data_IF_755605229024
#
_entry.id   IF_755605229024
#
_cell.length_a   1.000
_cell.length_b   1.000
_cell.length_c   1.000
_cell.angle_alpha   90.00
_cell.angle_beta   90.00
_cell.angle_gamma   90.00
#
_symmetry.space_group_name_H-M   'P 1'
#
loop_
_entity.id
_entity.type
_entity.pdbx_description
1 polymer ?
#
# COMPACT_ATOMS: atom_id res chain seq x y z
N UNK A 1 -1.67 15.07 26.63
CA UNK A 1 -1.09 13.92 27.28
C UNK A 1 -0.01 13.50 26.77
N UNK A 2 0.41 13.41 24.91
CA UNK A 2 1.33 13.18 24.39
C UNK A 2 2.47 14.25 24.37
N UNK A 3 2.23 15.43 24.63
CA UNK A 3 3.12 16.23 24.78
C UNK A 3 4.08 16.42 26.34
N UNK A 4 3.47 15.55 27.16
CA UNK A 4 4.11 15.32 28.35
C UNK A 4 4.86 13.79 28.74
N UNK A 5 4.90 13.12 27.76
CA UNK A 5 6.01 12.13 27.37
C UNK A 5 7.27 12.97 26.55
N UNK A 6 8.46 12.45 27.71
CA UNK A 6 9.87 12.96 26.73
C UNK A 6 9.89 11.72 25.68
N UNK A 7 11.02 12.02 25.19
CA UNK A 7 11.62 11.38 23.68
C UNK A 7 10.52 11.31 22.32
N UNK A 8 11.13 10.77 21.63
CA UNK A 8 10.41 10.33 20.61
C UNK A 8 8.97 10.09 20.62
N UNK A 9 7.79 10.07 19.90
CA UNK A 9 6.64 9.44 19.83
C UNK A 9 6.58 8.62 18.58
N UNK A 10 5.77 7.35 18.69
CA UNK A 10 5.02 7.12 17.20
C UNK A 10 3.74 6.60 17.85
N UNK A 11 2.84 6.95 17.18
CA UNK A 11 1.48 7.03 16.87
C UNK A 11 0.83 6.15 15.91
N UNK A 12 0.62 5.19 16.02
CA UNK A 12 -0.38 4.36 15.19
C UNK A 12 -1.55 4.40 15.36
N UNK A 13 -2.36 4.16 13.50
CA UNK A 13 -3.56 4.98 14.02
C UNK A 13 -4.30 3.43 12.57
N UNK A 14 -5.05 2.45 13.57
CA UNK A 14 -6.06 1.56 12.33
C UNK A 14 -7.20 1.67 12.77
N UNK A 15 -7.79 2.71 11.59
CA UNK A 15 -9.03 3.23 11.52
C UNK A 15 -9.68 3.60 10.17
N UNK A 16 -10.53 3.33 9.39
CA UNK A 16 -10.93 4.47 8.35
C UNK A 16 -10.85 5.88 8.28
N UNK A 17 -10.26 6.40 7.39
CA UNK A 17 -10.31 7.67 7.24
C UNK A 17 -8.95 8.19 8.14
N UNK A 18 -8.28 7.51 8.55
CA UNK A 18 -7.16 7.74 9.50
C UNK A 18 -6.32 8.81 9.37
N UNK A 19 -5.66 8.79 7.74
CA UNK A 19 -5.07 9.90 7.17
C UNK A 19 -5.69 11.11 7.56
N UNK A 20 -7.00 11.63 7.80
CA UNK A 20 -7.24 12.48 7.83
C UNK A 20 -6.98 13.46 9.10
N UNK A 21 -6.25 12.29 10.16
CA UNK A 21 -5.91 12.60 11.23
C UNK A 21 -4.27 13.82 11.33
N UNK A 22 -3.43 13.77 10.21
CA UNK A 22 -2.18 14.07 9.49
C UNK A 22 -3.00 15.07 8.34
N UNK A 23 -4.09 15.22 8.02
CA UNK A 23 -4.57 16.52 7.10
C UNK A 23 -4.08 15.58 6.09
N UNK A 24 -4.30 14.33 5.98
CA UNK A 24 -4.01 13.85 4.39
C UNK A 24 -5.59 13.37 3.98
N UNK A 25 -5.28 13.52 2.54
CA UNK A 25 -7.00 13.11 1.84
C UNK A 25 -7.64 14.13 1.53
N UNK A 26 -7.62 15.38 2.99
CA UNK A 26 -8.86 16.36 2.28
C UNK A 26 -8.81 17.29 1.32
N UNK A 27 -9.01 16.83 -0.05
CA UNK A 27 -9.20 17.66 -0.78
C UNK A 27 -10.53 18.80 -0.71
N UNK A 28 -10.35 20.02 -1.34
CA UNK A 28 -11.42 21.05 -1.49
C UNK A 28 -12.53 20.85 -1.96
N UNK A 29 -12.66 19.77 -2.63
CA UNK A 29 -13.70 19.00 -3.38
C UNK A 29 -14.91 18.35 -2.80
N UNK A 30 -14.34 17.89 -1.40
CA UNK A 30 -14.92 16.85 -0.40
C UNK A 30 -15.97 17.81 0.12
N UNK A 31 -15.69 18.90 0.01
CA UNK A 31 -16.59 20.06 0.25
C UNK A 31 -18.24 20.10 -0.18
N UNK A 32 -18.24 18.94 -0.40
CA UNK A 32 -20.22 19.27 -1.06
C UNK A 32 -21.03 20.30 -0.46
N UNK A 33 -21.46 21.21 -1.35
CA UNK A 33 -22.74 22.38 -0.66
C UNK A 33 -23.64 21.55 0.07
N UNK A 34 -23.80 22.28 1.59
CA UNK A 34 -24.71 21.43 2.59
C UNK A 34 -23.69 20.40 3.56
N UNK A 35 -22.38 19.49 3.55
CA UNK A 35 -21.66 19.03 4.83
C UNK A 35 -20.57 19.91 5.49
N UNK A 36 -21.43 20.21 6.62
CA UNK A 36 -20.69 20.59 7.68
C UNK A 36 -19.18 20.39 7.95
N UNK A 37 -18.22 20.15 6.67
CA UNK A 37 -17.22 19.76 6.90
C UNK A 37 -16.65 21.27 7.59
N UNK A 38 -16.15 21.16 8.71
CA UNK A 38 -14.93 22.33 9.32
C UNK A 38 -14.13 22.67 8.35
N UNK A 39 -13.48 23.44 8.03
CA UNK A 39 -12.22 23.83 7.07
C UNK A 39 -11.07 23.19 7.63
N UNK A 40 -10.44 22.80 6.44
CA UNK A 40 -8.68 21.87 6.79
C UNK A 40 -8.18 22.75 7.63
N UNK A 41 -8.12 24.22 7.82
CA UNK A 41 -7.27 24.88 8.89
C UNK A 41 -7.95 25.07 10.30
N UNK A 42 -8.88 23.75 10.36
CA UNK A 42 -9.46 23.78 11.99
C UNK A 42 -9.19 22.55 12.42
N UNK A 43 -8.78 22.01 11.70
CA UNK A 43 -7.71 20.38 11.57
C UNK A 43 -6.38 20.35 12.27
N UNK A 44 -5.60 21.65 12.14
CA UNK A 44 -4.48 21.35 12.72
C UNK A 44 -4.08 20.87 14.10
N UNK A 45 -4.20 19.78 14.58
CA UNK A 45 -4.44 19.64 16.08
C UNK A 45 -3.14 19.70 16.73
N UNK A 46 -3.27 20.37 17.90
CA UNK A 46 -1.44 21.56 18.16
C UNK A 46 -0.48 19.96 18.31
N UNK A 47 -0.72 18.78 18.50
CA UNK A 47 0.17 17.91 18.55
C UNK A 47 1.03 17.34 17.19
N UNK A 48 0.52 17.88 16.25
CA UNK A 48 1.34 17.65 15.18
C UNK A 48 2.25 18.52 14.94
N UNK A 49 1.86 19.65 15.96
CA UNK A 49 3.17 20.72 15.92
C UNK A 49 4.66 20.28 16.37
N UNK A 50 4.76 19.16 17.18
CA UNK A 50 5.92 18.28 17.48
C UNK A 50 6.43 17.60 17.08
N UNK A 51 7.63 18.24 16.86
CA UNK A 51 8.18 17.31 15.82
C UNK A 51 9.06 15.92 16.35
N UNK A 52 8.60 15.67 17.57
CA UNK A 52 8.98 14.17 17.88
C UNK A 52 8.11 13.61 18.05
N UNK A 53 6.69 14.34 17.42
CA UNK A 53 5.47 13.47 17.18
C UNK A 53 5.45 12.30 15.69
N UNK A 54 5.40 11.54 15.70
CA UNK A 54 5.61 10.38 14.11
C UNK A 54 3.68 9.43 14.40
N UNK A 55 3.29 10.15 13.02
CA UNK A 55 2.20 9.20 13.05
C UNK A 55 2.03 8.39 11.66
N UNK A 56 1.97 7.33 11.63
CA UNK A 56 1.84 5.88 10.57
C UNK A 56 0.13 5.86 10.98
N UNK A 57 -0.64 5.99 9.75
CA UNK A 57 -2.02 5.09 9.77
C UNK A 57 -2.34 4.36 8.59
N UNK A 58 -3.30 3.80 8.71
CA UNK A 58 -3.89 2.41 8.13
C UNK A 58 -4.51 2.85 7.10
N UNK A 59 -4.78 4.22 6.83
CA UNK A 59 -6.09 4.21 5.44
C UNK A 59 -5.34 5.98 5.42
N UNK A 60 -5.73 6.37 3.68
CA UNK A 60 -6.14 7.75 3.86
C UNK A 60 -7.00 8.49 4.27
N UNK A 61 -7.47 9.72 4.50
CA UNK A 61 -8.63 10.35 5.09
C UNK A 61 -9.96 10.22 4.19
N UNK A 62 -9.41 9.49 2.95
CA UNK A 62 -11.47 9.31 1.79
C UNK A 62 -11.55 8.10 2.40
N UNK A 63 -10.57 7.00 2.76
CA UNK A 63 -10.74 5.43 2.39
C UNK A 63 -11.12 4.38 3.67
N UNK A 64 -11.53 3.53 3.56
CA UNK A 64 -11.73 2.28 4.58
C UNK A 64 -10.04 1.87 5.08
N UNK A 65 -10.07 1.09 6.40
CA UNK A 65 -8.84 0.57 6.87
C UNK A 65 -10.11 -0.61 6.53
N UNK A 66 -9.48 -1.66 6.47
CA UNK A 66 -10.30 -3.14 6.18
C UNK A 66 -9.73 -3.86 7.14
N UNK A 67 -10.54 -4.89 7.38
CA UNK A 67 -9.80 -6.38 8.76
C UNK A 67 -10.34 -7.18 7.98
N UNK A 68 -10.24 -8.44 8.19
CA UNK A 68 -10.67 -9.94 7.46
C UNK A 68 -11.91 -10.38 8.46
N UNK A 69 -12.99 -11.00 8.67
CA UNK A 69 -13.57 -11.18 9.12
C UNK A 69 -13.73 -13.38 8.44
N UNK A 70 -13.42 -14.16 9.40
CA UNK A 70 -13.08 -15.48 9.18
C UNK A 70 -14.79 -15.70 9.53
N UNK A 71 -16.09 -15.52 8.60
CA UNK A 71 -17.22 -15.97 9.01
C UNK A 71 -16.97 -17.78 9.13
N UNK A 72 -17.97 -17.60 11.09
CA UNK A 72 -17.86 -18.51 11.80
C UNK A 72 -16.34 -19.09 12.24
N UNK A 73 -15.58 -18.00 12.77
CA UNK A 73 -14.50 -18.56 13.56
C UNK A 73 -14.37 -17.64 14.71
N UNK A 74 -14.04 -18.26 15.67
CA UNK A 74 -14.34 -17.79 17.09
C UNK A 74 -12.95 -16.78 17.51
N UNK A 75 -11.97 -16.33 16.82
CA UNK A 75 -10.88 -15.98 16.84
C UNK A 75 -10.68 -14.38 16.64
N UNK A 76 -11.84 -13.90 16.20
CA UNK A 76 -12.21 -12.38 15.57
C UNK A 76 -11.59 -11.93 14.67
N UNK A 77 -11.82 -10.42 14.08
CA UNK A 77 -11.68 -10.10 13.20
C UNK A 77 -10.38 -9.12 12.72
N UNK A 78 -9.23 -9.46 12.23
CA UNK A 78 -7.90 -9.11 12.11
C UNK A 78 -7.90 -7.91 10.98
N UNK A 79 -7.20 -6.77 11.38
CA UNK A 79 -6.91 -5.70 10.17
C UNK A 79 -5.49 -6.38 9.86
N UNK A 80 -6.40 -6.19 8.46
CA UNK A 80 -4.90 -5.89 7.32
C UNK A 80 -3.43 -5.67 7.80
N UNK A 81 -3.65 -4.39 8.20
CA UNK A 81 -2.48 -2.98 8.70
C UNK A 81 -2.04 -3.94 9.54
N UNK A 82 -2.81 -4.43 10.83
CA UNK A 82 -1.86 -4.69 12.12
C UNK A 82 -1.14 -6.18 11.70
N UNK A 83 -1.57 -6.86 10.70
CA UNK A 83 -1.41 -8.15 10.56
C UNK A 83 0.45 -7.95 9.38
N UNK A 84 0.31 -7.02 8.05
CA UNK A 84 1.13 -6.69 8.05
C UNK A 84 2.17 -5.97 8.63
N UNK A 85 1.78 -4.76 10.21
CA UNK A 85 2.77 -4.45 10.67
C UNK A 85 3.51 -5.26 11.73
N UNK A 86 2.56 -6.67 12.10
CA UNK A 86 3.19 -7.69 13.03
C UNK A 86 4.15 -8.59 12.26
N UNK A 87 4.37 -8.80 10.63
CA UNK A 87 5.19 -9.44 9.54
C UNK A 87 5.88 -8.45 9.80
N UNK A 88 6.00 -7.05 9.20
CA UNK A 88 7.13 -5.99 9.08
C UNK A 88 7.97 -5.93 10.25
N UNK A 89 7.77 -5.95 11.40
CA UNK A 89 8.62 -6.29 12.62
C UNK A 89 8.86 -7.42 13.13
N UNK A 90 8.61 -8.43 12.45
CA UNK A 90 9.44 -9.67 12.64
C UNK A 90 8.49 -10.44 13.51
N UNK A 91 7.36 -10.38 14.26
CA UNK A 91 6.85 -11.30 14.60
C UNK A 91 6.55 -12.65 14.44
N UNK A 92 6.84 -12.79 13.31
CA UNK A 92 7.04 -14.14 12.81
C UNK A 92 8.25 -14.78 12.19
N UNK A 93 8.90 -14.02 12.26
CA UNK A 93 10.26 -14.34 12.30
C UNK A 93 11.25 -13.65 11.93
N UNK A 94 11.78 -13.16 10.36
CA UNK A 94 12.58 -11.97 10.03
C UNK A 94 11.88 -10.46 10.11
N UNK A 95 12.21 -9.73 10.13
CA UNK A 95 11.39 -8.39 10.18
C UNK A 95 11.67 -8.17 8.43
N UNK A 96 10.10 -7.95 7.60
CA UNK A 96 10.04 -8.29 6.18
C UNK A 96 10.07 -6.81 6.13
N UNK A 97 10.00 -6.22 6.83
CA UNK A 97 10.28 -4.35 6.73
C UNK A 97 11.86 -4.18 6.31
N UNK A 98 12.83 -4.86 7.13
CA UNK A 98 14.36 -4.66 6.72
C UNK A 98 14.21 -4.82 5.64
N UNK A 99 14.36 -3.66 4.33
CA UNK A 99 14.64 -4.19 3.28
C UNK A 99 16.20 -3.90 2.78
N UNK A 100 16.93 -3.62 3.80
CA UNK A 100 18.32 -3.69 3.26
C UNK A 100 19.37 -4.77 4.15
N UNK A 101 18.02 -5.44 4.81
CA UNK A 101 18.92 -6.24 5.74
C UNK A 101 20.29 -6.14 6.43
N UNK A 102 19.77 -4.85 6.92
CA UNK A 102 20.77 -4.54 8.28
C UNK A 102 20.47 -5.32 9.78
N UNK A 103 19.22 -5.35 9.60
CA UNK A 103 19.18 -6.04 10.81
C UNK A 103 17.99 -4.81 11.66
N UNK A 104 17.64 -3.58 11.03
CA UNK A 104 17.13 -2.47 11.77
C UNK A 104 15.93 -1.84 10.81
N UNK A 105 15.02 -1.54 11.45
CA UNK A 105 13.93 -1.38 10.79
C UNK A 105 13.06 0.03 10.84
N UNK A 106 13.34 1.20 10.02
CA UNK A 106 13.21 2.39 10.12
C UNK A 106 11.94 2.55 9.85
N UNK A 107 11.25 3.66 9.99
CA UNK A 107 10.05 4.19 9.52
C UNK A 107 9.73 4.39 8.57
N UNK A 108 10.66 4.64 7.55
CA UNK A 108 10.41 4.85 5.96
C UNK A 108 10.24 3.12 5.05
N UNK A 109 11.22 2.62 5.77
CA UNK A 109 11.60 0.76 5.35
C UNK A 109 10.05 0.33 5.78
N UNK A 110 9.52 0.38 7.28
CA UNK A 110 7.99 0.04 7.50
C UNK A 110 7.03 0.72 6.20
N UNK A 111 7.13 1.73 6.03
CA UNK A 111 6.19 2.62 5.39
C UNK A 111 6.26 2.04 3.94
N UNK A 112 7.08 1.85 3.34
CA UNK A 112 7.44 1.21 2.06
C UNK A 112 6.53 -0.06 2.04
N UNK A 113 7.03 -1.28 3.03
CA UNK A 113 6.76 -2.01 3.22
C UNK A 113 5.19 -2.53 3.67
N UNK A 114 4.61 -1.64 4.28
CA UNK A 114 3.01 -2.05 4.15
C UNK A 114 2.53 -1.28 3.19
N UNK A 115 2.77 -0.06 2.55
CA UNK A 115 2.30 0.19 1.28
C UNK A 115 1.85 -0.44 0.34
N UNK A 116 3.13 -1.50 0.08
CA UNK A 116 3.21 -2.72 -0.67
C UNK A 116 2.43 -4.25 -0.05
N UNK A 117 2.61 -4.19 1.37
CA UNK A 117 1.47 -5.18 1.98
C UNK A 117 0.43 -5.34 2.20
N UNK A 118 -0.29 -4.02 2.57
CA UNK A 118 -1.40 -3.41 2.77
C UNK A 118 -1.82 -3.10 1.36
N UNK A 119 -2.45 -3.42 0.03
CA UNK A 119 -3.04 -2.76 -1.30
C UNK A 119 -4.11 -2.39 -0.81
N UNK A 120 -4.86 -2.83 0.03
CA UNK A 120 -7.05 -2.73 0.42
C UNK A 120 -6.73 -1.18 1.03
N UNK A 121 -5.38 -0.11 1.43
CA UNK A 121 -5.85 1.08 1.47
C UNK A 121 -4.31 1.98 1.58
N UNK A 122 -4.40 2.74 1.43
CA UNK A 122 -3.36 3.84 1.41
C UNK A 122 -2.43 4.32 2.84
N UNK A 123 -1.50 3.50 3.04
CA UNK A 123 -0.91 3.88 4.98
C UNK A 123 0.08 5.16 4.23
N UNK A 124 -0.56 5.61 5.33
CA UNK A 124 0.68 7.65 5.36
C UNK A 124 1.45 7.76 6.42
N UNK A 125 2.30 8.49 6.47
CA UNK A 125 3.10 8.51 7.31
C UNK A 125 3.38 10.28 7.44
N UNK A 126 3.27 10.77 8.97
CA UNK A 126 3.94 11.59 9.34
C UNK A 126 4.86 11.76 9.91
N UNK A 127 6.13 11.97 9.49
CA UNK A 127 7.57 12.05 10.60
C UNK A 127 8.11 13.12 9.39
N UNK A 128 9.19 13.73 10.74
CA UNK A 128 10.53 14.28 10.34
C UNK A 128 11.48 13.90 10.52
N UNK A 129 11.17 12.39 10.41
CA UNK A 129 12.92 11.51 10.94
C UNK A 129 12.90 10.08 10.38
N UNK A 130 11.59 9.91 9.54
CA UNK A 130 11.23 8.55 8.53
C UNK A 130 12.41 7.52 8.63
N UNK A 131 13.36 8.41 8.00
CA UNK A 131 15.05 7.48 7.83
C UNK A 131 16.05 7.08 8.33
N UNK A 132 15.68 7.87 10.01
CA UNK A 132 16.65 8.26 10.72
C UNK A 132 15.87 7.27 11.87
N UNK A 133 14.71 7.45 12.19
CA UNK A 133 14.23 6.79 13.36
C UNK A 133 13.90 5.05 13.38
N UNK A 134 14.68 4.39 13.91
CA UNK A 134 14.37 2.81 13.46
C UNK A 134 13.45 2.27 14.99
N UNK A 135 12.64 1.16 14.10
CA UNK A 135 11.69 0.60 15.23
C UNK A 135 12.18 -1.03 16.29
N UNK A 136 12.12 -0.74 16.87
CA UNK A 136 12.22 -2.28 17.88
C UNK A 136 11.36 -3.32 16.93
N UNK A 137 12.53 -3.88 16.77
CA UNK A 137 11.79 -5.61 16.45
C UNK A 137 11.77 -6.67 16.91
N UNK A 138 10.80 -7.36 16.76
CA UNK A 138 10.71 -8.93 17.37
C UNK A 138 12.29 -9.67 17.45
N UNK A 139 12.48 -9.86 18.62
CA UNK A 139 13.47 -10.81 18.55
C UNK A 139 13.62 -11.82 19.31
N UNK A 140 13.87 -13.24 18.38
CA UNK A 140 13.32 -14.18 19.12
C UNK A 140 12.41 -15.28 19.76
N UNK A 141 11.40 -14.44 19.64
CA UNK A 141 9.79 -15.71 19.52
C UNK A 141 9.23 -15.39 18.66
N UNK A 142 9.64 -16.36 17.52
CA UNK A 142 8.51 -16.58 16.21
C UNK A 142 6.95 -16.81 16.59
N UNK A 143 6.25 -16.44 16.23
CA UNK A 143 5.26 -17.09 16.19
C UNK A 143 5.11 -17.37 14.85
N UNK A 144 4.90 -19.12 15.09
CA UNK A 144 5.11 -19.98 13.67
C UNK A 144 3.88 -19.59 12.95
N UNK A 145 4.15 -19.11 11.29
CA UNK A 145 3.17 -19.16 10.66
C UNK A 145 3.40 -20.14 10.15
N UNK A 146 1.97 -21.19 9.09
CA UNK A 146 2.02 -22.29 8.68
C UNK A 146 2.56 -22.42 6.89
N UNK A 147 2.18 -20.53 6.92
CA UNK A 147 3.34 -20.33 5.42
C UNK A 147 3.86 -19.19 5.10
N UNK A 148 4.99 -19.09 4.76
CA UNK A 148 6.40 -18.06 4.45
C UNK A 148 6.78 -17.90 2.98
N UNK A 149 7.29 -17.29 3.67
CA UNK A 149 8.65 -17.14 2.09
C UNK A 149 7.97 -16.63 0.72
N UNK A 150 6.42 -15.89 0.96
CA UNK A 150 6.39 -15.83 -0.48
C UNK A 150 6.83 -14.96 -1.70
N UNK A 151 6.39 -15.23 -3.05
CA UNK A 151 7.28 -14.24 -4.09
C UNK A 151 6.15 -14.97 -5.19
N UNK A 152 5.91 -13.26 -5.89
CA UNK A 152 4.76 -13.36 -6.70
C UNK A 152 5.59 -13.05 -8.13
N UNK A 153 4.86 -13.58 -9.28
CA UNK A 153 5.46 -13.18 -10.48
C UNK A 153 4.82 -11.58 -10.88
N UNK A 154 4.71 -11.60 -11.96
CA UNK A 154 3.54 -10.07 -12.15
C UNK A 154 2.60 -9.63 -11.75
N UNK A 155 2.39 -8.67 -11.41
CA UNK A 155 0.61 -8.34 -10.23
C UNK A 155 0.14 -7.39 -11.52
N UNK A 156 0.91 -7.31 -12.82
CA UNK A 156 0.02 -6.36 -13.54
C UNK A 156 0.11 -7.69 -15.02
N UNK A 157 -1.06 -7.81 -15.42
CA UNK A 157 -1.17 -8.95 -16.15
C UNK A 157 -1.88 -8.87 -17.15
N UNK A 158 -1.95 -9.23 -18.64
CA UNK A 158 -2.83 -8.84 -20.01
C UNK A 158 -3.72 -9.86 -19.80
N UNK A 159 -5.29 -9.04 -20.51
CA UNK A 159 -5.79 -9.86 -20.80
C UNK A 159 -6.42 -11.14 -21.34
N UNK A 160 -5.53 -11.16 -22.38
CA UNK A 160 -4.97 -12.59 -23.30
C UNK A 160 -4.43 -13.57 -22.50
N UNK A 161 -3.29 -13.49 -21.60
CA UNK A 161 -3.01 -14.30 -20.57
C UNK A 161 -3.08 -14.43 -18.95
N UNK A 162 -4.16 -13.96 -18.56
CA UNK A 162 -4.27 -13.80 -17.02
C UNK A 162 -4.07 -14.73 -16.22
N UNK A 163 -2.82 -15.59 -16.47
CA UNK A 163 -2.28 -15.96 -15.21
C UNK A 163 -0.77 -15.53 -14.27
N UNK A 164 -1.33 -15.90 -13.24
CA UNK A 164 -0.26 -14.95 -12.22
C UNK A 164 0.16 -16.42 -11.29
N UNK A 165 1.51 -16.28 -11.71
CA UNK A 165 2.64 -17.60 -10.89
C UNK A 165 2.97 -16.91 -9.69
N UNK A 166 3.20 -17.73 -8.51
CA UNK A 166 3.76 -17.87 -7.26
C UNK A 166 4.00 -18.87 -6.34
N UNK A 167 5.07 -18.57 -5.70
CA UNK A 167 5.22 -19.54 -4.53
C UNK A 167 5.14 -18.88 -3.03
N UNK A 168 5.35 -20.36 -1.83
CA UNK A 168 5.19 -19.58 -0.71
C UNK A 168 6.03 -20.83 -0.34
N UNK A 169 6.31 -21.07 1.40
CA UNK A 169 6.85 -22.02 1.69
C UNK A 169 5.50 -22.35 2.73
N UNK A 170 5.74 -24.06 2.99
CA UNK A 170 4.70 -24.53 3.95
C UNK A 170 5.73 -24.98 5.10
N UNK A 171 5.21 -24.43 6.40
CA UNK A 171 6.81 -24.65 7.48
C UNK A 171 5.68 -25.81 8.23
N UNK A 172 4.56 -25.93 8.40
CA UNK A 172 3.75 -27.10 8.95
C UNK A 172 2.39 -27.30 7.90
N UNK A 173 1.96 -28.89 8.50
CA UNK A 173 1.14 -29.41 7.92
C UNK A 173 -0.11 -28.63 7.90
N UNK A 174 -0.54 -28.13 7.18
CA UNK A 174 -1.72 -27.06 7.08
C UNK A 174 -2.61 -27.18 5.65
N UNK A 175 -4.02 -26.64 5.64
CA UNK A 175 -4.78 -26.53 4.18
C UNK A 175 -4.34 -25.11 3.74
N UNK A 176 -4.39 -24.80 2.56
CA UNK A 176 -4.28 -23.61 2.06
C UNK A 176 -5.49 -23.45 1.46
N UNK A 177 -6.12 -21.64 1.73
CA UNK A 177 -6.76 -21.30 0.75
C UNK A 177 -6.75 -19.95 0.06
N UNK A 178 -6.82 -19.67 -1.44
CA UNK A 178 -6.90 -18.56 -2.14
C UNK A 178 -8.39 -18.04 -1.82
N UNK A 179 -8.06 -16.46 -1.49
CA UNK A 179 -9.40 -15.61 -2.15
C UNK A 179 -9.16 -14.84 -2.69
N UNK A 180 -10.10 -14.46 -4.27
CA UNK A 180 -9.65 -13.46 -5.46
C UNK A 180 -10.96 -12.04 -4.84
N UNK A 181 -10.51 -11.17 -4.81
CA UNK A 181 -11.51 -9.99 -4.25
C UNK A 181 -11.16 -9.49 -5.79
N UNK A 182 -12.75 -9.04 -6.37
CA UNK A 182 -12.89 -7.86 -7.66
C UNK A 182 -12.85 -6.59 -7.06
N UNK A 183 -12.40 -5.58 -7.93
CA UNK A 183 -13.14 -4.12 -7.72
C UNK A 183 -14.01 -3.98 -8.54
N UNK A 184 -15.03 -3.46 -8.08
CA UNK A 184 -16.34 -3.17 -8.86
C UNK A 184 -17.05 -1.60 -8.32
N UNK A 185 -17.07 -0.88 -9.13
CA UNK A 185 -17.46 0.94 -8.99
C UNK A 185 -16.56 1.52 -7.80
N UNK A 186 -15.14 1.06 -8.08
CA UNK A 186 -14.27 1.69 -7.15
C UNK A 186 -14.10 0.92 -5.70
N UNK A 187 -15.33 0.14 -5.35
CA UNK A 187 -15.40 -0.82 -4.19
C UNK A 187 -14.97 -2.60 -4.34
N UNK A 188 -14.16 -2.98 -3.45
CA UNK A 188 -13.91 -4.35 -3.17
C UNK A 188 -15.43 -5.10 -3.13
N UNK A 189 -15.57 -6.45 -3.85
CA UNK A 189 -16.93 -6.77 -4.17
C UNK A 189 -16.95 -8.44 -2.97
N UNK A 190 -16.43 -8.02 -1.73
CA UNK A 190 -16.31 -9.16 -0.60
C UNK A 190 -17.27 -9.88 -0.84
N UNK A 191 -18.71 -9.59 -0.89
CA UNK A 191 -20.16 -10.92 -1.22
C UNK A 191 -19.73 -11.82 -2.26
N UNK A 192 -18.94 -11.63 -3.66
CA UNK A 192 -18.70 -12.25 -4.70
C UNK A 192 -17.12 -12.93 -5.09
N UNK A 193 -16.63 -12.65 -3.44
CA UNK A 193 -15.32 -13.05 -3.94
C UNK A 193 -15.20 -14.33 -4.02
N UNK A 194 -13.91 -14.76 -5.16
CA UNK A 194 -13.83 -16.47 -5.50
C UNK A 194 -13.19 -17.26 -4.72
N UNK A 195 -13.45 -18.16 -3.85
CA UNK A 195 -12.15 -18.72 -2.79
C UNK A 195 -12.41 -20.47 -3.22
N UNK A 196 -10.99 -20.75 -3.55
CA UNK A 196 -10.80 -22.29 -3.42
C UNK A 196 -10.03 -22.89 -2.60
N UNK A 197 -9.45 -24.05 -2.36
CA UNK A 197 -8.58 -24.71 -1.63
C UNK A 197 -7.44 -25.18 -2.62
N UNK A 198 -6.41 -24.97 -2.14
CA UNK A 198 -5.16 -25.44 -2.31
C UNK A 198 -5.09 -26.98 -2.17
N UNK A 199 -5.49 -28.35 -3.06
CA UNK A 199 -5.71 -29.48 -3.19
C UNK A 199 -4.23 -29.90 -3.80
N UNK A 200 -3.26 -29.65 -4.36
CA UNK A 200 -2.02 -29.59 -5.92
C UNK A 200 -1.07 -30.52 -4.78
N UNK A 201 -1.17 -31.29 -3.55
CA UNK A 201 0.07 -31.87 -3.22
C UNK A 201 -0.64 -33.06 -2.08
N UNK A 202 -1.77 -33.54 -1.71
CA UNK A 202 -2.41 -34.31 -0.50
C UNK A 202 -3.68 -34.88 -0.62
N UNK A 203 -3.59 -35.94 -0.13
CA UNK A 203 -5.04 -36.57 0.07
C UNK A 203 -5.45 -35.94 1.31
N UNK A 204 -6.77 -35.43 0.88
CA UNK A 204 -7.15 -34.83 2.07
C UNK A 204 -7.01 -33.31 2.21
N UNK A 205 -6.51 -32.37 1.56
CA UNK A 205 -6.41 -30.61 1.32
C UNK A 205 -5.56 -30.28 2.23
N UNK A 206 -4.62 -31.50 2.63
CA UNK A 206 -3.65 -30.45 3.48
C UNK A 206 -2.45 -30.66 3.10
N UNK A 207 -1.34 -29.79 2.71
CA UNK A 207 -0.30 -29.50 2.22
C UNK A 207 1.04 -29.89 3.14
N UNK A 208 1.73 -31.04 2.81
CA UNK A 208 3.26 -31.13 3.47
C UNK A 208 4.31 -29.76 3.60
N UNK A 209 5.22 -30.01 4.79
CA UNK A 209 6.20 -28.76 4.54
C UNK A 209 6.98 -28.95 2.95
N UNK A 210 7.18 -27.78 2.66
CA UNK A 210 8.61 -27.56 1.87
C UNK A 210 7.77 -26.43 0.95
N UNK A 211 8.56 -26.02 -0.02
CA UNK A 211 8.21 -24.57 -0.98
C UNK A 211 7.27 -25.22 -1.94
N UNK A 212 6.23 -24.59 -2.44
CA UNK A 212 4.88 -24.88 -3.09
C UNK A 212 5.30 -23.87 -4.68
N UNK A 213 5.31 -24.08 -5.56
CA UNK A 213 4.46 -23.17 -6.67
C UNK A 213 3.17 -23.44 -7.46
N UNK A 214 2.28 -22.17 -7.76
CA UNK A 214 1.33 -22.58 -7.90
C UNK A 214 1.19 -21.73 -9.17
N UNK A 215 0.18 -21.52 -10.53
CA UNK A 215 -0.35 -20.93 -11.04
C UNK A 215 -1.92 -21.16 -10.60
N UNK A 216 -1.92 -19.41 -10.78
CA UNK A 216 -3.35 -19.46 -10.74
C UNK A 216 -4.17 -18.61 -11.82
N UNK A 217 -4.87 -18.99 -13.13
CA UNK A 217 -5.78 -18.13 -13.79
C UNK A 217 -6.71 -17.97 -13.75
N UNK A 218 -6.97 -16.39 -13.77
CA UNK A 218 -8.11 -15.34 -13.48
C UNK A 218 -9.39 -15.72 -14.36
N UNK A 219 -9.42 -16.20 -16.03
CA UNK A 219 -10.00 -16.10 -16.52
C UNK A 219 -11.47 -16.21 -16.08
N UNK A 220 -11.45 -17.59 -15.19
CA UNK A 220 -12.81 -17.85 -15.06
C UNK A 220 -13.60 -17.15 -13.61
N UNK A 221 -12.54 -16.15 -13.23
CA UNK A 221 -12.46 -14.96 -11.91
C UNK A 221 -13.05 -13.71 -12.73
N UNK A 222 -12.75 -13.56 -14.41
CA UNK A 222 -12.99 -12.24 -14.67
C UNK A 222 -14.22 -11.84 -14.96
N UNK A 223 -15.06 -13.39 -15.71
CA UNK A 223 -15.69 -13.25 -16.66
C UNK A 223 -15.66 -12.26 -17.90
N UNK A 224 -14.65 -12.50 -18.40
CA UNK A 224 -13.84 -11.57 -19.25
C UNK A 224 -13.79 -10.21 -19.28
N UNK A 225 -14.03 -9.61 -17.83
CA UNK A 225 -13.21 -8.09 -17.42
C UNK A 225 -11.79 -8.15 -16.96
N UNK A 226 -11.52 -7.13 -17.31
CA UNK A 226 -10.34 -6.79 -16.71
C UNK A 226 -10.60 -5.45 -16.00
N UNK A 227 -9.71 -5.27 -15.19
CA UNK A 227 -9.05 -4.39 -13.70
C UNK A 227 -8.78 -4.97 -12.17
N UNK A 228 -9.04 -4.25 -11.25
CA UNK A 228 -7.98 -4.78 -9.81
C UNK A 228 -8.87 -5.66 -9.42
N UNK A 229 -7.87 -6.67 -8.82
CA UNK A 229 -8.34 -7.73 -7.89
C UNK A 229 -7.32 -7.87 -6.76
N UNK A 230 -7.57 -8.44 -5.30
CA UNK A 230 -7.05 -8.49 -4.36
C UNK A 230 -6.60 -10.45 -4.38
N UNK A 231 -5.63 -11.18 -4.27
CA UNK A 231 -5.61 -12.02 -3.76
C UNK A 231 -4.97 -12.03 -2.64
N UNK A 232 -5.78 -12.73 -1.79
CA UNK A 232 -5.39 -13.38 -0.22
C UNK A 232 -5.10 -14.72 -0.26
N UNK A 233 -3.89 -15.34 0.57
CA UNK A 233 -3.55 -16.57 1.01
C UNK A 233 -3.84 -16.93 2.34
N UNK A 234 -4.38 -17.66 2.47
CA UNK A 234 -4.89 -18.36 4.10
C UNK A 234 -4.07 -19.61 4.12
N UNK A 235 -3.80 -19.78 5.46
CA UNK A 235 -3.38 -21.33 6.10
C UNK A 235 -5.25 -21.58 6.84
N UNK A 236 -5.35 -22.64 7.16
CA UNK A 236 -6.07 -23.66 7.71
C UNK A 236 -6.06 -24.38 8.40
N UNK A 237 -6.08 -24.44 9.82
CA UNK A 237 -5.31 -25.22 10.76
C UNK A 237 -6.58 -25.58 11.84
N UNK A 238 -7.23 -26.32 11.77
CA UNK A 238 -8.09 -26.84 12.54
C UNK A 238 -9.64 -25.62 12.10
N UNK A 239 -10.00 -25.21 13.11
CA UNK A 239 -11.05 -23.83 12.78
C UNK A 239 -10.30 -22.71 12.87
N UNK A 240 -9.02 -22.40 12.59
CA UNK A 240 -8.52 -21.42 12.80
C UNK A 240 -8.10 -20.96 11.07
N UNK A 241 -8.08 -19.95 10.55
CA UNK A 241 -8.24 -19.70 9.15
C UNK A 241 -7.24 -18.02 9.13
N UNK A 242 -6.14 -18.45 8.72
CA UNK A 242 -4.99 -16.79 8.83
C UNK A 242 -4.95 -16.45 7.69
N UNK A 243 -4.97 -15.13 8.00
CA UNK A 243 -4.31 -14.55 6.34
C UNK A 243 -2.78 -14.41 6.77
N UNK A 244 -2.11 -15.31 5.43
CA UNK A 244 -1.02 -14.88 5.39
C UNK A 244 0.06 -14.10 4.39
N UNK A 245 -0.88 -13.70 3.51
CA UNK A 245 -0.48 -12.98 2.43
C UNK A 245 -1.87 -12.35 1.69
N UNK A 246 -1.05 -10.99 1.40
CA UNK A 246 -2.37 -10.08 0.86
C UNK A 246 -1.69 -9.91 -0.84
N UNK A 247 -2.05 -9.86 -1.91
CA UNK A 247 -1.21 -9.12 -3.00
C UNK A 247 -2.36 -8.24 -4.32
N UNK A 248 -2.18 -7.37 -4.82
CA UNK A 248 -2.79 -6.51 -5.24
C UNK A 248 -2.30 -6.76 -6.32
N UNK A 249 -3.14 -7.54 -7.58
CA UNK A 249 -3.18 -7.88 -8.81
C UNK A 249 -3.85 -6.74 -10.17
N UNK A 250 -3.86 -6.76 -11.45
CA UNK A 250 -4.61 -6.17 -12.08
C UNK A 250 -4.40 -6.82 -13.58
N UNK A 251 -5.66 -6.71 -14.19
CA UNK A 251 -5.35 -7.17 -15.37
C UNK A 251 -6.24 -6.25 -16.52
N UNK A 252 -4.55 -6.19 -17.40
CA UNK A 252 -4.47 -5.20 -18.24
C UNK A 252 -5.84 -5.10 -19.48
N UNK A 253 -6.53 -4.65 -20.28
CA UNK A 253 -6.87 -4.50 -21.46
C UNK A 253 -6.28 -4.42 -22.38
N UNK A 254 -5.95 -5.33 -23.40
CA UNK A 254 -4.88 -4.76 -24.34
C UNK A 254 -5.86 -3.91 -25.86
N UNK A 255 -6.90 -3.91 -25.93
CA UNK A 255 -7.78 -3.32 -26.53
C UNK A 255 -7.87 -1.67 -26.10
N UNK A 256 -7.83 -1.27 -25.17
CA UNK A 256 -7.68 0.26 -24.62
C UNK A 256 -7.02 0.69 -25.23
N UNK A 257 -6.50 2.13 -25.83
CA UNK A 257 -5.31 2.89 -25.99
C UNK A 257 -5.45 3.99 -24.92
N UNK A 258 -4.03 3.36 -24.04
CA UNK A 258 -3.66 4.11 -22.84
C UNK A 258 -4.17 5.77 -22.61
N UNK A 259 -4.60 6.42 -21.56
CA UNK A 259 -3.91 7.92 -21.48
C UNK A 259 -3.32 8.06 -19.85
N UNK A 260 -2.60 8.97 -19.74
CA UNK A 260 -1.61 9.15 -18.89
C UNK A 260 -1.50 10.68 -18.81
N UNK A 261 -1.93 11.02 -17.57
CA UNK A 261 -1.99 12.36 -16.77
C UNK A 261 -1.06 12.67 -15.34
N UNK A 262 -0.26 13.55 -14.70
CA UNK A 262 -0.10 14.12 -14.11
C UNK A 262 -0.02 15.65 -13.41
N UNK A 263 -0.90 15.50 -12.32
CA UNK A 263 -1.45 17.20 -11.87
C UNK A 263 -0.59 16.97 -9.93
N UNK A 264 -0.34 18.53 -9.78
CA UNK A 264 -0.86 18.47 -8.64
C UNK A 264 -1.82 19.19 -8.19
N UNK A 265 -2.41 19.16 -7.42
CA UNK A 265 -3.50 19.83 -5.81
C UNK A 265 -2.93 21.38 -5.95
N UNK A 266 -1.54 21.77 -5.41
CA UNK A 266 -1.29 23.08 -5.46
C UNK A 266 0.29 22.70 -5.85
N UNK A 267 0.55 23.58 -7.17
CA UNK A 267 2.12 23.40 -7.96
C UNK A 267 2.93 24.27 -6.76
N UNK A 268 2.41 25.43 -6.15
CA UNK A 268 2.99 25.92 -5.15
C UNK A 268 3.28 25.36 -3.57
N UNK A 269 3.88 24.71 -3.34
CA UNK A 269 4.48 24.04 -1.73
C UNK A 269 5.13 24.46 -0.77
N UNK A 270 4.85 24.51 0.08
CA UNK A 270 5.92 25.34 1.01
C UNK A 270 6.45 23.65 2.07
N UNK A 271 7.57 23.76 2.35
CA UNK A 271 8.07 22.73 2.41
C UNK A 271 8.56 22.65 4.07
N UNK A 272 8.47 23.91 4.68
CA UNK A 272 7.99 24.16 6.17
C UNK A 272 7.62 24.12 6.70
N UNK A 273 5.98 24.35 6.04
CA UNK A 273 4.51 23.76 6.50
C UNK A 273 4.66 22.10 6.73
N UNK A 274 3.78 21.40 7.48
CA UNK A 274 4.12 20.17 7.69
C UNK A 274 2.94 19.34 7.12
N UNK A 275 2.78 19.99 5.78
CA UNK A 275 1.84 19.62 4.72
C UNK A 275 2.78 18.90 3.69
N UNK A 276 1.82 18.30 3.17
CA UNK A 276 2.74 17.27 1.37
C UNK A 276 2.12 18.08 0.25
N UNK A 277 2.73 18.03 -0.72
CA UNK A 277 2.00 17.79 -1.66
C UNK A 277 1.66 16.81 -2.49
N UNK A 278 0.36 16.86 -2.74
CA UNK A 278 -0.12 15.96 -3.30
C UNK A 278 -0.19 15.66 -4.72
N UNK A 279 0.01 14.63 -5.62
CA UNK A 279 0.43 14.59 -6.91
C UNK A 279 -0.95 13.22 -7.47
N UNK A 280 -1.51 13.78 -8.58
CA UNK A 280 -2.43 13.17 -8.92
C UNK A 280 -2.36 12.22 -10.11
N UNK A 281 -1.92 11.04 -10.24
CA UNK A 281 -1.82 10.21 -11.48
C UNK A 281 -2.90 9.87 -11.87
N UNK A 282 -3.42 10.19 -12.99
CA UNK A 282 -4.66 9.17 -13.77
C UNK A 282 -4.10 8.66 -14.81
N UNK A 283 -4.67 7.56 -14.96
CA UNK A 283 -4.55 6.35 -15.60
C UNK A 283 -5.60 6.05 -16.24
N UNK A 284 -5.87 5.39 -17.34
CA UNK A 284 -7.35 4.89 -17.82
C UNK A 284 -7.16 3.32 -17.38
N UNK A 285 -6.11 2.78 -17.37
CA UNK A 285 -5.64 1.37 -17.41
C UNK A 285 -4.76 1.11 -16.48
N UNK A 286 -4.94 -0.16 -15.75
CA UNK A 286 -4.10 -1.00 -15.42
C UNK A 286 -2.71 -0.75 -15.34
N UNK A 287 -1.87 0.11 -14.42
CA UNK A 287 -0.60 -0.09 -15.09
C UNK A 287 0.44 0.16 -14.04
N UNK A 288 1.76 -0.62 -14.26
CA UNK A 288 2.97 0.03 -13.15
C UNK A 288 3.59 1.61 -13.81
N UNK A 289 4.01 2.57 -12.54
CA UNK A 289 4.37 3.57 -12.29
C UNK A 289 5.54 4.15 -11.73
N UNK A 290 6.30 4.80 -12.81
CA UNK A 290 7.43 4.99 -12.08
C UNK A 290 7.34 6.86 -11.48
N UNK A 291 7.04 7.11 -10.56
CA UNK A 291 6.93 8.60 -10.11
C UNK A 291 8.31 9.24 -9.43
N UNK A 292 8.84 10.70 -10.10
CA UNK A 292 10.19 11.09 -9.57
C UNK A 292 10.28 12.48 -9.29
N UNK A 293 10.63 13.24 -8.05
CA UNK A 293 10.98 14.66 -8.65
C UNK A 293 12.08 15.05 -8.74
N UNK A 294 12.47 15.79 -9.49
CA UNK A 294 13.84 16.25 -10.19
C UNK A 294 13.55 17.84 -9.73
N UNK A 295 14.87 18.04 -9.78
CA UNK A 295 15.06 20.15 -10.12
C UNK A 295 15.50 20.54 -10.93
N UNK A 296 15.58 21.72 -11.08
CA UNK A 296 15.58 22.67 -12.28
C UNK A 296 16.72 22.32 -12.99
N UNK A 297 18.06 21.76 -13.09
CA UNK A 297 19.05 21.36 -13.64
C UNK A 297 18.37 19.36 -13.81
N UNK A 298 17.25 19.09 -13.66
CA UNK A 298 17.00 17.27 -14.18
C UNK A 298 17.68 16.23 -13.38
N UNK A 299 17.96 16.75 -12.14
CA UNK A 299 19.02 16.06 -11.58
C UNK A 299 17.50 15.12 -10.14
N UNK A 300 17.97 13.53 -10.04
CA UNK A 300 16.78 13.47 -9.32
C UNK A 300 16.78 13.73 -8.00
N UNK A 301 16.18 13.92 -7.26
CA UNK A 301 15.78 14.87 -6.27
C UNK A 301 14.90 13.61 -4.75
N UNK A 302 13.80 12.88 -5.54
CA UNK A 302 13.18 11.89 -4.64
C UNK A 302 12.42 10.96 -5.78
N UNK A 303 12.30 10.09 -5.15
CA UNK A 303 11.79 8.73 -6.03
C UNK A 303 10.49 8.55 -4.93
N UNK A 304 9.14 8.83 -5.56
CA UNK A 304 8.05 8.82 -4.94
C UNK A 304 7.15 7.15 -5.07
N UNK A 305 6.90 7.00 -6.54
CA UNK A 305 7.17 5.24 -6.81
C UNK A 305 7.96 4.68 -7.59
N UNK A 306 8.33 3.74 -7.65
CA UNK A 306 9.21 2.52 -8.47
C UNK A 306 8.74 1.23 -8.88
N UNK A 307 8.10 1.64 -10.21
CA UNK A 307 7.52 0.40 -10.45
C UNK A 307 6.17 -0.09 -10.09
N UNK A 308 5.65 0.92 -9.18
CA UNK A 308 4.35 0.83 -8.44
C UNK A 308 3.02 0.16 -9.26
N UNK A 309 2.07 -0.11 -9.08
CA UNK A 309 0.86 -0.85 -9.76
C UNK A 309 -0.01 0.35 -9.19
N UNK A 310 -0.73 0.93 -10.15
CA UNK A 310 -1.31 2.05 -9.86
C UNK A 310 -2.78 0.94 -9.03
N UNK A 311 -2.97 2.07 -7.99
CA UNK A 311 -4.17 1.47 -7.63
C UNK A 311 -5.82 2.29 -7.86
N UNK A 312 -6.37 1.19 -7.62
CA UNK A 312 -8.04 1.50 -7.55
C UNK A 312 -8.51 2.58 -6.54
N UNK A 313 -8.68 3.74 -7.28
CA UNK A 313 -9.40 4.64 -6.38
C UNK A 313 -10.73 5.54 -7.45
N UNK A 314 -11.48 5.89 -6.30
CA UNK A 314 -12.59 6.37 -7.29
C UNK A 314 -11.89 7.42 -7.75
N UNK A 315 -12.49 7.60 -9.55
CA UNK A 315 -11.81 8.39 -10.24
C UNK A 315 -10.56 8.25 -11.04
N UNK A 316 -9.96 7.11 -10.88
CA UNK A 316 -8.83 6.20 -11.34
C UNK A 316 -7.92 7.27 -11.47
N UNK A 317 -7.61 7.08 -9.99
CA UNK A 317 -6.88 8.57 -9.57
C UNK A 317 -5.71 7.62 -8.57
N UNK A 318 -4.85 7.74 -9.10
CA UNK A 318 -3.28 7.01 -8.19
C UNK A 318 -2.87 8.28 -7.65
N UNK A 319 -3.08 8.45 -6.27
CA UNK A 319 -2.35 9.57 -5.53
C UNK A 319 -0.74 9.20 -4.86
N UNK A 320 0.02 10.20 -4.83
CA UNK A 320 1.18 10.02 -4.38
C UNK A 320 1.67 11.75 -3.50
N UNK A 321 2.66 11.33 -2.58
CA UNK A 321 2.72 12.57 -1.35
C UNK A 321 4.00 12.63 -1.39
N UNK A 322 4.31 13.89 -1.73
CA UNK A 322 5.89 14.16 -1.20
C UNK A 322 5.76 15.60 -0.11
N UNK A 323 7.19 15.14 0.85
CA UNK A 323 6.73 16.04 2.36
C UNK A 323 7.95 17.24 2.01
N UNK A 324 8.35 17.13 0.51
CA UNK A 324 9.99 18.37 0.32
C UNK A 324 11.26 17.67 0.72
N UNK A 325 11.37 16.36 1.12
CA UNK A 325 12.57 15.99 1.19
C UNK A 325 12.96 14.99 -0.29
N UNK A 326 14.61 15.17 -0.27
CA UNK A 326 15.50 14.50 -1.17
C UNK A 326 15.37 13.19 -0.63
N UNK A 327 15.78 11.94 -1.17
CA UNK A 327 15.87 10.34 -0.87
C UNK A 327 17.00 10.33 -0.05
N UNK A 328 17.39 11.20 0.95
CA UNK A 328 18.00 11.09 1.95
C UNK A 328 17.30 11.61 2.91
N UNK A 329 16.42 12.03 3.01
CA UNK A 329 15.12 12.77 4.03
C UNK A 329 15.74 14.15 4.64
N UNK A 330 16.70 14.66 3.35
CA UNK A 330 16.91 16.31 3.42
C UNK A 330 15.95 17.23 3.69
N UNK A 331 15.52 18.16 3.41
CA UNK A 331 15.03 19.63 2.92
C UNK A 331 15.38 19.87 2.14
N UNK A 332 14.64 19.86 0.77
CA UNK A 332 14.66 20.64 -0.46
C UNK A 332 15.23 21.88 -0.20
N UNK A 333 15.73 22.72 -0.80
CA UNK A 333 15.59 24.59 -0.94
C UNK A 333 14.15 24.71 -1.36
N UNK A 334 13.99 26.52 -1.31
CA UNK A 334 13.56 26.76 -2.22
C UNK A 334 13.61 27.24 -3.42
N UNK A 335 12.65 26.87 -5.09
CA UNK A 335 13.31 26.86 -6.10
C UNK A 335 11.97 25.97 -6.73
N UNK A 336 12.19 25.97 -8.33
CA UNK A 336 11.31 25.03 -9.28
C UNK A 336 12.11 23.53 -9.44
N UNK A 337 11.05 22.45 -9.21
CA UNK A 337 11.39 21.36 -9.56
C UNK A 337 9.88 20.94 -10.42
N UNK A 338 10.68 19.70 -10.64
CA UNK A 338 9.10 18.93 -11.81
C UNK A 338 9.01 17.65 -11.41
N UNK A 339 7.73 17.09 -11.11
CA UNK A 339 7.57 15.93 -10.73
C UNK A 339 7.34 15.09 -12.09
N UNK A 340 8.27 13.77 -12.51
CA UNK A 340 7.90 13.24 -13.49
C UNK A 340 7.30 11.74 -13.45
N UNK A 341 5.89 11.13 -14.21
CA UNK A 341 5.34 9.93 -14.19
C UNK A 341 6.05 9.67 -15.62
N UNK A 342 6.11 8.00 -15.04
CA UNK A 342 6.82 7.11 -16.38
C UNK A 342 5.97 5.66 -16.40
N UNK A 343 5.89 4.99 -17.45
CA UNK A 343 5.16 3.85 -17.39
C UNK A 343 5.05 3.16 -18.71
N UNK A 344 4.83 2.18 -18.94
CA UNK A 344 5.04 1.39 -20.10
C UNK A 344 3.92 0.61 -19.87
N UNK A 345 2.82 1.07 -21.27
CA UNK A 345 2.11 0.07 -21.74
C UNK A 345 2.05 -0.52 -23.62
N UNK A 346 1.23 -1.41 -23.42
CA UNK A 346 1.42 -2.38 -24.82
C UNK A 346 2.95 -2.21 -25.67
N UNK A 347 4.21 -2.04 -24.15
CA UNK A 347 5.37 -1.84 -25.14
C UNK A 347 5.82 -0.43 -25.36
N UNK A 348 4.98 0.66 -25.05
CA UNK A 348 5.26 2.24 -25.33
C UNK A 348 5.50 2.63 -23.89
N UNK A 349 6.49 3.69 -24.08
CA UNK A 349 7.03 4.53 -22.94
C UNK A 349 5.78 5.53 -23.24
N UNK A 350 5.27 5.86 -21.87
CA UNK A 350 4.38 6.94 -21.28
C UNK A 350 4.77 7.92 -20.46
N UNK A 351 4.56 9.08 -20.91
CA UNK A 351 5.53 10.41 -20.05
C UNK A 351 4.46 11.50 -19.62
N UNK A 352 4.14 11.50 -18.66
CA UNK A 352 3.77 12.61 -17.79
C UNK A 352 4.80 13.65 -17.16
N UNK A 353 4.07 15.05 -17.27
CA UNK A 353 5.14 15.58 -16.06
C UNK A 353 4.42 17.00 -15.58
N UNK A 354 4.62 17.32 -14.28
CA UNK A 354 3.72 18.71 -13.94
C UNK A 354 4.93 19.58 -12.74
N UNK A 355 4.95 20.90 -13.25
CA UNK A 355 5.85 21.79 -12.31
C UNK A 355 5.79 22.07 -11.14
N UNK A 356 6.26 22.23 -10.29
CA UNK A 356 6.27 22.43 -8.51
C UNK A 356 7.37 23.93 -8.18
N UNK A 357 6.59 24.57 -7.80
CA UNK A 357 7.47 25.42 -6.92
C UNK A 357 7.69 25.01 -5.59
N UNK A 358 8.85 25.06 -4.76
CA UNK A 358 9.08 24.82 -3.62
C UNK A 358 9.41 26.54 -3.00
N UNK A 359 8.54 26.86 -1.81
CA UNK A 359 8.78 28.34 -1.22
C UNK A 359 9.69 27.86 0.36
#
# INVERSE_FOLDING_TARGET
ILSGIQGEKLLIVDACYSGALIGRGISAQSLLPGSRAQSPASMETPFLADSSIHVLTSASGFESSWYYDSEGLTTGAVSYFASALSSGLGLYGKPEADMNNNGEVTLEELRRYLSAAVPSSSVQLLSAQANTLTLPVATGASLSRALSGFSYGDSLLEDDDPTLEFSYTVTEETAVQYRVVRQVNGGWDWQNAATFLDDGDATGGLLTPGRKTRELTLDGILDGESGYMMLQVFAVTGSEVILCSERLLAVRPTAVEPSVTLSAENAEFDASARRELVLEARINVPAEITVCIYDAQGKLVRRLASAQLTRPAPGDVTRLYWDGRNDAGERVPAGAYAAALETVIGGERQKATVDITVR
#
